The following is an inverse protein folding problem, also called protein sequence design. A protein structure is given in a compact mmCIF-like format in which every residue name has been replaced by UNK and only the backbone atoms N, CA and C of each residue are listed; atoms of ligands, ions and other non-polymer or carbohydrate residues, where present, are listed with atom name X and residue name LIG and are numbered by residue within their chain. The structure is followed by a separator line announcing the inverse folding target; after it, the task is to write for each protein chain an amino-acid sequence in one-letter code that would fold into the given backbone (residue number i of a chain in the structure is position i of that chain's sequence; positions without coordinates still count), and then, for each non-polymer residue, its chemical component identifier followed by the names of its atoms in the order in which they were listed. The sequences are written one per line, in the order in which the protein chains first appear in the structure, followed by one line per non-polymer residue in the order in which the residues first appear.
data_IF_718311678539
#
_entry.id   IF_718311678539
#
_cell.length_a   1.000
_cell.length_b   1.000
_cell.length_c   1.000
_cell.angle_alpha   90.00
_cell.angle_beta   90.00
_cell.angle_gamma   90.00
#
_symmetry.space_group_name_H-M   'P 1'
#
loop_
_entity.id
_entity.type
_entity.pdbx_description
1 polymer ?
#
# COMPACT_ATOMS: atom_id res chain seq x y z
N UNK A 1 3.91 11.31 8.70
CA UNK A 1 2.99 10.22 7.69
C UNK A 1 4.44 8.97 7.88
N UNK A 2 6.00 9.71 7.63
CA UNK A 2 6.80 8.78 8.06
C UNK A 2 6.58 7.19 9.20
N UNK A 3 6.40 7.62 10.51
CA UNK A 3 5.92 6.51 11.28
C UNK A 3 4.61 5.61 11.17
N UNK A 4 3.59 6.27 10.04
CA UNK A 4 3.00 5.06 9.81
C UNK A 4 3.25 4.48 8.74
N UNK A 5 4.06 4.82 7.88
CA UNK A 5 4.75 3.93 6.61
C UNK A 5 5.32 2.88 7.11
N UNK A 6 6.43 3.27 8.13
CA UNK A 6 7.33 2.41 8.59
C UNK A 6 6.63 1.39 9.68
N UNK A 7 5.62 1.77 10.59
CA UNK A 7 4.70 0.63 11.28
C UNK A 7 3.83 -0.21 10.28
N UNK A 8 3.82 0.44 9.06
CA UNK A 8 3.27 -1.10 8.32
C UNK A 8 4.05 -1.65 7.63
N UNK A 9 5.37 -1.45 6.95
CA UNK A 9 6.80 -1.72 7.00
C UNK A 9 7.21 -3.04 7.82
N UNK A 10 7.25 -2.36 8.92
CA UNK A 10 7.28 -3.20 10.03
C UNK A 10 6.74 -4.22 10.06
N UNK A 11 5.39 -4.48 10.50
CA UNK A 11 4.30 -5.69 10.45
C UNK A 11 4.72 -6.23 9.29
N UNK A 12 4.53 -5.74 8.14
CA UNK A 12 5.13 -6.97 7.04
C UNK A 12 6.23 -7.29 7.02
N UNK A 13 7.22 -7.14 7.31
CA UNK A 13 8.40 -7.51 7.55
C UNK A 13 8.83 -8.36 8.83
N UNK A 14 7.88 -8.45 9.70
CA UNK A 14 7.90 -9.28 11.31
C UNK A 14 7.13 -10.73 10.80
N UNK A 15 6.01 -10.39 9.54
CA UNK A 15 5.20 -11.80 9.48
C UNK A 15 5.78 -12.21 8.65
N UNK A 16 6.17 -11.41 7.58
CA UNK A 16 5.98 -12.22 5.90
C UNK A 16 7.78 -12.42 5.56
N UNK A 17 8.52 -11.62 6.40
CA UNK A 17 9.90 -11.55 6.15
C UNK A 17 10.59 -10.40 5.32
N UNK A 18 11.74 -10.37 4.47
CA UNK A 18 12.03 -8.91 3.38
C UNK A 18 10.88 -8.35 2.10
N UNK A 19 10.71 -7.84 2.60
CA UNK A 19 9.50 -7.01 2.01
C UNK A 19 9.80 -6.87 0.55
N UNK A 20 9.47 -7.21 -0.80
CA UNK A 20 9.85 -6.67 -2.01
C UNK A 20 9.76 -5.25 -2.05
N UNK A 21 11.15 -4.63 -2.55
CA UNK A 21 11.08 -3.08 -3.01
C UNK A 21 9.49 -2.77 -3.57
N UNK A 22 9.06 -3.01 -4.53
CA UNK A 22 7.93 -3.24 -4.76
C UNK A 22 6.85 -2.22 -4.20
N UNK A 23 6.56 -3.03 -2.90
CA UNK A 23 5.39 -3.01 -2.07
C UNK A 23 6.20 -2.02 -1.10
N UNK A 24 7.38 -1.96 -0.58
CA UNK A 24 8.35 -0.42 -0.03
C UNK A 24 7.71 0.38 -0.70
N UNK A 25 8.32 0.64 -1.78
CA UNK A 25 7.74 1.97 -2.56
C UNK A 25 6.76 2.39 -2.60
N UNK A 26 5.40 1.50 -2.66
CA UNK A 26 3.91 1.59 -2.85
C UNK A 26 3.26 2.33 -1.32
N UNK A 27 3.71 1.82 -0.19
CA UNK A 27 3.53 2.31 0.96
C UNK A 27 3.72 3.63 0.72
N UNK A 28 4.84 3.93 0.33
CA UNK A 28 6.28 5.16 1.03
C UNK A 28 5.14 6.14 -0.57
N UNK A 29 4.22 5.61 -1.04
CA UNK A 29 3.31 7.02 -2.03
C UNK A 29 2.26 7.10 -1.38
N UNK A 30 1.97 6.59 -0.43
CA UNK A 30 1.02 6.97 -0.02
C UNK A 30 0.90 7.60 1.22
N UNK A 31 0.29 9.16 0.36
CA UNK A 31 0.07 10.68 1.33
C UNK A 31 -1.09 10.14 2.58
N UNK A 32 -1.86 9.50 2.60
CA UNK A 32 -3.69 9.37 3.40
C UNK A 32 -3.06 8.85 4.82
N UNK A 33 -2.99 9.51 5.87
CA UNK A 33 -3.22 8.74 7.20
C UNK A 33 -3.88 7.31 7.23
N UNK A 34 -5.29 7.94 6.98
CA UNK A 34 -6.64 7.21 7.73
C UNK A 34 -6.43 6.09 6.63
N UNK A 35 -5.87 6.07 5.16
CA UNK A 35 -5.12 4.55 4.36
C UNK A 35 -4.38 4.14 4.73
N UNK A 36 -2.99 4.53 5.42
CA UNK A 36 -2.35 3.22 6.39
C UNK A 36 -2.56 2.83 7.17
N UNK A 37 -3.43 3.44 8.27
CA UNK A 37 -4.22 2.90 9.13
C UNK A 37 -4.95 1.66 9.00
N UNK A 38 -5.57 1.48 7.86
CA UNK A 38 -6.36 0.15 7.40
C UNK A 38 -5.46 -0.58 6.75
N UNK A 39 -4.04 -0.42 5.68
CA UNK A 39 -3.10 -1.04 5.28
C UNK A 39 -2.13 -1.54 6.67
N UNK A 40 -2.25 -1.24 7.70
CA UNK A 40 -1.96 -1.38 9.06
C UNK A 40 -2.71 -2.58 9.64
N UNK A 41 -3.99 -2.47 9.13
CA UNK A 41 -5.14 -3.69 9.55
C UNK A 41 -5.18 -5.02 9.02
N UNK A 42 -4.81 -4.59 7.50
CA UNK A 42 -4.76 -5.70 6.53
C UNK A 42 -3.43 -6.17 6.67
N UNK A 43 -2.42 -5.62 6.32
CA UNK A 43 -0.66 -6.14 6.70
C UNK A 43 -0.85 -7.39 8.23
N UNK A 44 -1.49 -7.26 9.07
CA UNK A 44 -1.59 -8.09 10.16
C UNK A 44 -2.42 -9.38 10.03
N UNK A 45 -3.34 -9.33 8.74
CA UNK A 45 -4.20 -10.74 8.11
C UNK A 45 -3.74 -11.28 7.19
N UNK A 46 -3.03 -10.38 6.28
CA UNK A 46 -2.30 -11.27 4.77
C UNK A 46 -1.65 -12.32 5.10
N UNK A 47 -2.01 -13.46 4.45
CA UNK A 47 -0.75 -14.51 4.69
C UNK A 47 0.26 -14.34 3.04
N UNK A 48 0.23 -13.30 2.94
CA UNK A 48 1.25 -13.12 1.15
C UNK A 48 1.21 -11.88 1.23
N UNK A 49 2.29 -11.35 0.26
CA UNK A 49 2.85 -10.01 -0.10
C UNK A 49 1.66 -9.69 -1.13
N UNK A 50 1.52 -10.64 -2.38
CA UNK A 50 0.22 -10.49 -3.47
C UNK A 50 -1.17 -9.80 -2.54
N UNK A 51 -1.60 -10.33 -1.89
CA UNK A 51 -2.55 -9.98 -1.06
C UNK A 51 -2.82 -8.85 -0.47
N UNK A 52 -1.78 -8.28 0.25
CA UNK A 52 -1.34 -6.82 0.80
C UNK A 52 -1.48 -6.03 -0.66
N UNK A 53 -0.77 -6.56 -1.67
CA UNK A 53 -0.45 -5.78 -2.99
C UNK A 53 -1.95 -5.39 -3.47
N UNK A 54 -2.43 -6.23 -3.64
CA UNK A 54 -3.91 -6.32 -4.05
C UNK A 54 -4.91 -4.79 -2.85
N UNK A 55 -4.76 -5.24 -1.96
CA UNK A 55 -5.72 -4.78 -0.69
C UNK A 55 -4.93 -3.09 -0.66
N UNK A 56 -3.59 -2.65 -1.28
CA UNK A 56 -3.05 -1.54 -1.34
C UNK A 56 -3.51 -0.59 -2.61
N UNK A 57 -3.99 -1.43 -3.76
CA UNK A 57 -3.98 -0.95 -5.01
C UNK A 57 -5.78 -0.75 -4.75
N UNK A 58 -6.28 -1.23 -4.26
CA UNK A 58 -8.00 -0.83 -3.47
C UNK A 58 -8.05 0.43 -2.74
N UNK A 59 -6.93 0.80 -1.79
CA UNK A 59 -7.67 1.58 -0.86
C UNK A 59 -6.58 2.57 -1.54
N UNK A 60 -5.44 2.70 -2.03
CA UNK A 60 -4.98 3.67 -2.36
C UNK A 60 -5.92 4.56 -3.74
N UNK A 61 -5.85 6.22 -3.41
CA UNK A 61 -6.46 6.79 -4.10
C UNK A 61 -6.31 6.76 -5.66
N UNK A 62 -6.80 6.23 -6.71
CA UNK A 62 -6.97 6.57 -7.88
C UNK A 62 -6.87 7.84 -8.08
N UNK A 63 -5.25 7.68 -8.58
CA UNK A 63 -4.92 9.24 -9.14
C UNK A 63 -6.04 8.97 -10.42
N UNK A 64 -7.16 10.03 -10.85
CA UNK A 64 -8.07 9.94 -11.88
C UNK A 64 -6.92 9.18 -12.84
N UNK A 65 -6.95 8.27 -13.55
CA UNK A 65 -6.53 7.74 -14.93
C UNK A 65 -6.97 9.27 -15.83
N UNK A 66 -6.08 10.10 -16.28
CA UNK A 66 -6.09 11.11 -17.36
C UNK A 66 -6.82 10.58 -18.33
N UNK A 67 -8.39 10.48 -18.37
CA UNK A 67 -9.33 9.80 -19.60
C UNK A 67 -8.50 10.82 -20.57
N UNK A 68 -7.61 10.32 -21.55
CA UNK A 68 -7.24 10.22 -22.34
C UNK A 68 -8.88 10.14 -23.64
N UNK A 69 -9.73 10.12 -22.91
CA UNK A 69 -10.85 10.24 -24.25
C UNK A 69 -10.75 11.34 -25.23
N UNK A 70 -11.21 10.91 -26.19
CA UNK A 70 -11.31 11.70 -27.29
C UNK A 70 -10.39 12.99 -28.21
N UNK A 71 -9.46 12.76 -29.13
CA UNK A 71 -10.19 13.33 -30.71
C UNK A 71 -9.07 13.88 -31.27
N UNK A 72 -8.79 13.23 -32.51
CA UNK A 72 -8.37 13.53 -33.59
C UNK A 72 -7.95 12.57 -34.93
#
# INVERSE_FOLDING_TARGET
LEKAHEDVKLVLRTRLGDIPVKIEQAVDKISVLSILDELLKVAIKVDCFEDFHQSLVKLSPKVPESNESDKS
#
